data_IF_072557089879
#
_entry.id   IF_072557089879
#
_cell.length_a   1.000
_cell.length_b   1.000
_cell.length_c   1.000
_cell.angle_alpha   90.00
_cell.angle_beta   90.00
_cell.angle_gamma   90.00
#
_symmetry.space_group_name_H-M   'P 1'
#
loop_
_entity.id
_entity.type
_entity.pdbx_description
1 polymer ?
#
# COMPACT_ATOMS: atom_id res chain seq x y z
N UNK A 1 -4.50 -7.21 -5.81
CA UNK A 1 -2.75 -7.07 -6.35
C UNK A 1 -2.61 -5.36 -5.99
N UNK A 2 -1.24 -5.04 -5.14
CA UNK A 2 -0.75 -3.92 -5.09
C UNK A 2 -0.17 -3.63 -5.98
N UNK A 3 -0.36 -2.03 -6.51
CA UNK A 3 0.14 -1.62 -7.44
C UNK A 3 1.39 -1.01 -7.37
N UNK A 4 1.98 -1.20 -6.28
CA UNK A 4 3.43 -0.74 -6.17
C UNK A 4 4.65 -1.60 -5.89
N UNK A 5 3.75 -2.72 -5.36
CA UNK A 5 4.65 -4.22 -4.82
C UNK A 5 4.25 -5.46 -5.91
N UNK A 6 2.98 -5.45 -6.68
CA UNK A 6 2.89 -6.48 -7.35
C UNK A 6 2.15 -7.79 -6.45
N UNK A 7 2.06 -7.48 -5.50
CA UNK A 7 2.23 -8.64 -4.59
C UNK A 7 0.57 -8.73 -4.10
N UNK A 8 0.20 -10.08 -3.84
CA UNK A 8 -1.13 -10.07 -3.21
C UNK A 8 -1.31 -9.28 -2.11
N UNK A 9 -2.69 -8.84 -1.97
CA UNK A 9 -2.89 -8.39 -0.82
C UNK A 9 -3.39 -9.24 0.14
N UNK A 10 -2.45 -9.66 1.40
CA UNK A 10 -3.02 -10.89 2.30
C UNK A 10 -4.18 -10.09 3.45
N UNK A 11 -5.22 -10.89 3.44
CA UNK A 11 -6.31 -10.86 4.01
C UNK A 11 -5.51 -10.12 5.69
N UNK A 12 -5.99 -9.55 6.35
CA UNK A 12 -5.65 -8.94 7.62
C UNK A 12 -6.67 -8.37 8.57
N UNK A 13 -7.02 -9.62 9.79
CA UNK A 13 -8.24 -8.76 10.87
C UNK A 13 -8.08 -7.32 10.87
N UNK A 14 -6.77 -6.85 11.04
CA UNK A 14 -6.72 -5.24 11.55
C UNK A 14 -7.25 -4.27 9.88
N UNK A 15 -7.28 -4.65 9.16
CA UNK A 15 -8.40 -4.32 7.70
C UNK A 15 -9.67 -4.90 7.72
N UNK A 16 -10.33 -5.06 8.59
CA UNK A 16 -11.78 -5.41 8.62
C UNK A 16 -12.44 -4.53 8.48
N UNK A 17 -12.35 -2.84 9.50
CA UNK A 17 -13.28 -1.42 9.28
C UNK A 17 -12.55 -0.38 8.01
N UNK A 18 -11.45 -0.73 7.36
CA UNK A 18 -10.87 -0.28 6.72
C UNK A 18 -10.63 -0.53 5.34
N UNK A 19 -11.10 -1.85 5.27
CA UNK A 19 -10.74 -2.53 3.32
C UNK A 19 -11.50 -1.91 2.30
N UNK A 20 -12.43 -1.37 2.31
CA UNK A 20 -13.00 -0.47 0.95
C UNK A 20 -11.94 0.47 0.82
N UNK A 21 -11.02 1.23 1.69
CA UNK A 21 -9.88 2.00 1.80
C UNK A 21 -8.52 1.85 1.54
N UNK A 22 -8.66 0.34 1.65
CA UNK A 22 -6.87 -0.01 1.83
C UNK A 22 -6.94 -0.08 -0.07
N UNK A 23 -6.11 0.69 -0.94
CA UNK A 23 -5.08 0.69 -1.76
C UNK A 23 -4.10 0.17 -2.24
N UNK A 24 -3.21 -0.06 -0.97
CA UNK A 24 -1.60 -0.15 -1.07
C UNK A 24 -1.24 -1.29 0.45
N UNK A 25 -0.17 -2.31 -0.29
CA UNK A 25 0.10 -3.51 0.68
C UNK A 25 0.37 -2.86 1.96
N UNK A 26 0.85 -1.92 1.92
CA UNK A 26 1.80 -1.44 2.93
C UNK A 26 2.22 0.14 3.07
N UNK A 27 2.14 0.66 4.45
CA UNK A 27 2.39 2.28 4.65
C UNK A 27 3.47 3.12 3.86
N UNK A 28 4.66 1.76 3.42
CA UNK A 28 5.74 1.76 2.57
C UNK A 28 5.59 1.96 1.26
N UNK A 29 4.51 1.26 0.18
CA UNK A 29 4.01 1.12 -0.29
C UNK A 29 3.31 2.70 -1.41
N UNK A 30 2.38 2.95 0.14
CA UNK A 30 1.71 4.10 -0.27
C UNK A 30 2.42 4.81 0.04
N UNK A 31 3.95 5.66 0.39
CA UNK A 31 4.75 6.62 0.46
C UNK A 31 5.35 6.56 -0.75
N UNK A 32 6.02 4.97 -0.93
CA UNK A 32 6.69 5.28 -2.30
C UNK A 32 5.81 6.14 -3.55
N UNK A 33 4.33 6.26 -3.85
CA UNK A 33 4.05 7.39 -4.68
C UNK A 33 4.53 8.76 -4.68
N UNK A 34 4.72 8.86 -3.28
CA UNK A 34 4.79 10.45 -2.89
C UNK A 34 6.66 10.96 -2.68
N UNK A 35 7.30 9.50 -2.99
CA UNK A 35 8.37 9.63 -2.64
C UNK A 35 9.65 9.60 -3.76
N UNK A 36 8.89 10.12 -4.79
CA UNK A 36 9.62 10.57 -6.48
C UNK A 36 10.44 11.88 -6.43
N UNK A 37 10.54 12.56 -5.47
CA UNK A 37 10.82 13.45 -5.11
C UNK A 37 12.21 14.07 -3.86
N UNK A 38 12.67 13.08 -3.51
CA UNK A 38 14.29 13.27 -3.06
C UNK A 38 15.15 11.97 -3.00
N UNK A 39 15.58 12.19 -3.97
CA UNK A 39 16.85 11.68 -4.24
C UNK A 39 17.70 12.60 -5.15
N UNK A 40 18.19 13.43 -4.87
CA UNK A 40 19.20 14.62 -5.63
C UNK A 40 20.42 14.77 -4.50
#
# INVERSE_FOLDING_TARGET
MCPACNRPFAWRKKWKNCWERVKYCSKKCSSRRTQKENNK
#
